data_IF_948325235941
#
_entry.id   IF_948325235941
#
_cell.length_a   1.000
_cell.length_b   1.000
_cell.length_c   1.000
_cell.angle_alpha   90.00
_cell.angle_beta   90.00
_cell.angle_gamma   90.00
#
_symmetry.space_group_name_H-M   'P 1'
#
loop_
_entity.id
_entity.type
_entity.pdbx_description
1 polymer ?
#
# COMPACT_ATOMS: atom_id res chain seq x y z
N UNK A 1 31.78 -26.50 -26.70
CA UNK A 1 30.77 -25.18 -25.77
C UNK A 1 29.53 -25.17 -25.54
N UNK A 2 29.03 -25.78 -24.58
CA UNK A 2 27.71 -24.93 -24.19
C UNK A 2 27.15 -23.89 -24.11
N UNK A 3 26.27 -23.47 -25.19
CA UNK A 3 25.69 -22.42 -24.82
C UNK A 3 24.66 -22.43 -23.94
N UNK A 4 24.85 -22.25 -22.43
CA UNK A 4 24.17 -21.92 -21.40
C UNK A 4 23.34 -20.23 -21.68
N UNK A 5 22.31 -20.49 -23.02
CA UNK A 5 21.10 -18.87 -22.87
C UNK A 5 21.16 -19.14 -21.64
N UNK A 6 21.03 -18.44 -20.69
CA UNK A 6 20.37 -17.61 -19.73
C UNK A 6 18.84 -17.84 -19.77
N UNK A 7 18.01 -18.46 -19.50
CA UNK A 7 16.30 -18.56 -19.70
C UNK A 7 16.22 -17.13 -18.96
N UNK A 8 15.02 -16.29 -19.65
CA UNK A 8 14.26 -15.10 -19.47
C UNK A 8 14.00 -15.14 -18.26
N UNK A 9 14.65 -14.93 -16.89
CA UNK A 9 14.21 -14.75 -15.39
C UNK A 9 12.46 -14.49 -15.04
N UNK A 10 11.84 -15.49 -15.11
CA UNK A 10 10.58 -15.36 -15.07
C UNK A 10 10.23 -13.87 -15.14
N UNK A 11 9.16 -13.41 -15.12
CA UNK A 11 8.30 -12.18 -14.56
C UNK A 11 8.08 -13.00 -13.55
N UNK A 12 7.83 -12.31 -12.13
CA UNK A 12 7.37 -12.44 -10.96
C UNK A 12 6.08 -13.59 -11.70
N UNK A 13 6.04 -14.37 -10.25
CA UNK A 13 5.02 -15.40 -9.90
C UNK A 13 3.38 -14.71 -9.96
N UNK A 14 2.53 -15.62 -10.18
CA UNK A 14 1.71 -15.43 -9.81
C UNK A 14 0.52 -14.94 -8.59
N UNK A 15 1.40 -15.48 -8.15
CA UNK A 15 0.87 -15.12 -6.51
C UNK A 15 1.66 -14.07 -5.89
N UNK A 16 2.77 -13.47 -6.51
CA UNK A 16 3.24 -12.52 -6.14
C UNK A 16 2.79 -11.00 -7.02
N UNK A 17 1.98 -11.32 -7.74
CA UNK A 17 1.11 -10.39 -8.60
C UNK A 17 -0.54 -10.39 -7.77
N UNK A 18 -0.69 -10.98 -7.83
CA UNK A 18 -2.19 -11.11 -6.40
C UNK A 18 -1.41 -10.29 -5.05
N UNK A 19 -0.89 -10.90 -4.68
CA UNK A 19 -0.13 -10.43 -3.38
C UNK A 19 0.24 -8.25 -3.46
N UNK A 20 0.72 -8.42 -4.39
CA UNK A 20 0.85 -7.29 -4.58
C UNK A 20 -0.33 -6.09 -5.18
N UNK A 21 -1.18 -6.71 -5.78
CA UNK A 21 -2.86 -6.32 -6.24
C UNK A 21 -3.07 -5.90 -4.73
N UNK A 22 -3.77 -6.99 -4.06
CA UNK A 22 -4.17 -6.61 -2.42
C UNK A 22 -3.32 -5.55 -1.75
N UNK A 23 -1.97 -5.70 -1.47
CA UNK A 23 -0.84 -4.43 -1.11
C UNK A 23 -1.85 -3.14 -1.71
N UNK A 24 -1.40 -2.94 -3.05
CA UNK A 24 -1.78 -1.70 -3.60
C UNK A 24 -2.89 -1.43 -3.38
N UNK A 25 -3.90 -2.17 -3.59
CA UNK A 25 -5.44 -2.06 -2.92
C UNK A 25 -5.64 -1.56 -1.49
N UNK A 26 -5.16 -2.06 -0.58
CA UNK A 26 -5.22 -1.73 0.98
C UNK A 26 -4.44 0.18 0.95
N UNK A 27 -3.44 0.33 -0.14
CA UNK A 27 -2.78 1.66 0.19
C UNK A 27 -3.62 2.48 -0.89
N UNK A 28 -4.32 1.82 -1.79
CA UNK A 28 -5.33 2.90 -2.33
C UNK A 28 -6.79 3.27 -1.49
N UNK A 29 -7.06 1.82 -0.43
CA UNK A 29 -8.27 2.35 0.42
C UNK A 29 -7.98 2.91 1.28
N UNK A 30 -6.73 3.13 2.04
CA UNK A 30 -5.98 4.11 3.08
C UNK A 30 -5.94 5.68 2.85
N UNK A 31 -5.74 5.82 0.99
CA UNK A 31 -5.84 6.63 0.83
C UNK A 31 -7.32 7.32 0.91
N UNK A 32 -8.20 7.06 -0.03
CA UNK A 32 -8.89 7.31 0.00
C UNK A 32 -9.92 7.79 1.54
N UNK A 33 -9.75 7.03 2.73
CA UNK A 33 -9.92 7.07 3.67
C UNK A 33 -9.78 8.40 4.23
N UNK A 34 -8.49 8.56 4.39
CA UNK A 34 -7.73 9.94 4.04
C UNK A 34 -8.77 11.29 3.92
N UNK A 35 -8.79 11.02 2.83
CA UNK A 35 -9.05 12.15 1.75
C UNK A 35 -10.96 12.33 2.15
N UNK A 36 -11.48 11.40 2.79
CA UNK A 36 -12.70 11.40 3.23
C UNK A 36 -12.83 11.96 5.04
N UNK A 37 -11.70 11.90 5.44
CA UNK A 37 -11.63 11.90 6.56
C UNK A 37 -11.46 13.53 6.86
N UNK A 38 -10.58 14.08 5.62
CA UNK A 38 -9.97 15.57 5.59
C UNK A 38 -10.73 16.33 5.12
N UNK A 39 -11.80 15.76 4.23
CA UNK A 39 -12.95 16.31 4.04
C UNK A 39 -14.31 16.75 4.58
N UNK A 40 -14.31 15.83 5.91
CA UNK A 40 -15.08 15.69 7.02
C UNK A 40 -15.04 16.68 8.55
N UNK A 41 -13.53 17.00 8.27
CA UNK A 41 -13.11 17.51 9.68
C UNK A 41 -12.49 19.18 9.25
N UNK A 42 -12.85 19.76 10.74
CA UNK A 42 -12.92 20.87 11.22
C UNK A 42 -11.82 21.39 11.30
N UNK A 43 -11.30 20.15 12.15
CA UNK A 43 -10.07 20.34 13.00
C UNK A 43 -8.38 20.84 11.76
N UNK A 44 -8.08 21.69 11.81
CA UNK A 44 -7.04 22.32 11.13
C UNK A 44 -5.56 20.78 11.16
N UNK A 45 -5.46 20.77 12.47
CA UNK A 45 -4.58 19.46 13.27
C UNK A 45 -5.01 18.32 13.20
N UNK A 46 -5.76 17.73 12.69
CA UNK A 46 -6.18 16.61 12.46
C UNK A 46 -6.04 16.10 10.43
N UNK A 47 -7.02 17.65 10.20
CA UNK A 47 -6.29 17.58 8.64
C UNK A 47 -5.13 17.73 8.37
N UNK A 48 -4.21 18.03 8.87
CA UNK A 48 -2.54 18.10 8.69
C UNK A 48 -1.74 17.00 9.02
N UNK A 49 -2.34 16.16 9.66
CA UNK A 49 -1.69 14.68 10.24
C UNK A 49 -2.22 13.59 9.02
N UNK A 50 -3.54 13.90 8.65
CA UNK A 50 -4.30 13.02 8.05
C UNK A 50 -3.34 13.50 6.41
N UNK A 51 -3.10 14.36 6.20
CA UNK A 51 -2.67 14.68 4.64
C UNK A 51 -1.33 14.39 4.73
N UNK A 52 -0.08 14.74 5.72
CA UNK A 52 1.18 13.72 6.02
C UNK A 52 1.00 12.16 5.97
N UNK A 53 0.15 11.88 6.22
CA UNK A 53 -0.40 10.34 6.73
C UNK A 53 -0.48 9.79 4.81
N UNK A 54 -1.62 10.24 4.22
CA UNK A 54 -1.62 9.92 3.26
C UNK A 54 -0.82 10.16 2.32
N UNK A 55 0.05 11.08 2.07
CA UNK A 55 1.56 11.65 1.46
C UNK A 55 2.32 10.30 1.64
N UNK A 56 2.45 9.82 2.76
CA UNK A 56 3.17 8.66 2.75
C UNK A 56 2.61 7.48 2.29
N UNK A 57 1.34 7.37 1.98
CA UNK A 57 0.80 6.23 1.34
C UNK A 57 0.88 6.54 -0.13
N UNK A 58 0.91 7.26 -0.95
CA UNK A 58 1.04 7.97 -2.23
C UNK A 58 2.46 7.44 -2.42
N UNK A 59 3.38 8.11 -1.59
CA UNK A 59 4.56 7.70 -1.83
C UNK A 59 4.81 6.15 -1.99
N UNK A 60 4.71 5.92 -1.41
CA UNK A 60 4.83 4.28 -1.08
C UNK A 60 4.33 3.37 -1.81
N UNK A 61 2.94 3.68 -2.27
CA UNK A 61 2.48 3.51 -3.28
C UNK A 61 3.24 3.26 -5.11
N UNK A 62 3.70 4.46 -4.80
CA UNK A 62 4.27 5.00 -6.36
C UNK A 62 5.93 3.81 -6.38
N UNK A 63 6.61 3.42 -5.18
CA UNK A 63 7.90 2.73 -5.05
C UNK A 63 7.49 1.36 -4.59
N UNK A 64 6.16 0.69 -4.20
CA UNK A 64 6.14 -0.78 -4.51
C UNK A 64 6.02 -1.09 -5.37
N UNK A 65 6.64 -2.31 -5.32
CA UNK A 65 6.82 -3.42 -6.73
C UNK A 65 6.77 -5.02 -6.57
N UNK A 66 6.30 -5.27 -7.36
CA UNK A 66 5.43 -6.61 -7.68
C UNK A 66 6.84 -7.43 -6.71
N UNK A 67 8.32 -7.52 -7.09
CA UNK A 67 9.04 -8.11 -6.61
C UNK A 67 9.83 -7.76 -4.91
N UNK A 68 8.90 -6.96 -4.53
CA UNK A 68 9.32 -6.28 -3.29
C UNK A 68 8.11 -7.08 -1.91
N UNK A 69 8.86 -8.42 -2.15
CA UNK A 69 7.76 -9.55 -1.19
C UNK A 69 7.96 -8.88 0.18
N UNK A 70 8.94 -8.48 0.86
CA UNK A 70 8.75 -7.54 1.82
C UNK A 70 8.36 -6.48 2.30
N UNK A 71 8.09 -5.70 1.19
CA UNK A 71 7.11 -4.54 1.43
C UNK A 71 5.73 -4.80 1.33
N UNK A 72 5.43 -5.50 0.80
CA UNK A 72 3.88 -6.34 0.32
C UNK A 72 3.68 -7.16 1.40
N UNK A 73 4.08 -7.72 1.70
CA UNK A 73 4.19 -8.64 3.52
C UNK A 73 3.72 -7.53 4.35
N UNK A 74 4.85 -6.67 4.40
CA UNK A 74 4.44 -5.67 5.71
C UNK A 74 3.24 -4.80 5.33
N UNK A 75 3.03 -4.76 3.91
CA UNK A 75 1.16 -3.86 3.69
C UNK A 75 0.13 -4.60 4.21
N UNK A 76 -0.06 -5.92 3.76
CA UNK A 76 -0.86 -6.69 4.06
C UNK A 76 -1.06 -7.21 5.57
N UNK A 77 0.07 -7.64 6.45
CA UNK A 77 -0.04 -7.48 7.54
C UNK A 77 0.02 -6.18 8.19
N UNK A 78 -0.09 -4.66 8.30
CA UNK A 78 -0.29 -4.02 9.01
C UNK A 78 -1.11 -2.80 8.78
N UNK A 79 -1.68 -2.79 7.31
CA UNK A 79 -1.78 -1.33 6.58
C UNK A 79 -3.73 -2.19 7.38
N UNK A 80 -4.19 -3.39 6.89
CA UNK A 80 -5.73 -3.72 7.65
C UNK A 80 -5.88 -2.79 8.75
N UNK A 81 -5.61 -3.01 9.72
CA UNK A 81 -5.48 -2.36 11.09
C UNK A 81 -5.21 -0.60 10.88
N UNK A 82 -4.54 -0.10 10.16
CA UNK A 82 -4.38 1.06 9.97
C UNK A 82 -5.94 1.65 9.29
N UNK A 83 -6.26 1.00 8.25
CA UNK A 83 -7.54 1.18 7.40
C UNK A 83 -8.63 1.35 8.26
N UNK A 84 -9.15 0.90 9.71
CA UNK A 84 -9.85 0.32 10.01
C UNK A 84 -9.88 1.84 11.28
N UNK A 85 -8.71 1.91 11.60
CA UNK A 85 -8.29 3.26 12.59
C UNK A 85 -8.67 4.24 11.99
N UNK A 86 -8.52 4.53 10.44
CA UNK A 86 -8.46 5.85 9.62
C UNK A 86 -9.97 6.11 9.58
N UNK A 87 -10.85 4.60 9.60
CA UNK A 87 -12.71 5.22 9.14
C UNK A 87 -13.25 5.07 10.55
N UNK A 88 -12.43 4.80 11.71
CA UNK A 88 -13.00 4.81 12.81
C UNK A 88 -13.79 3.86 13.24
N UNK A 89 -13.55 2.38 12.90
CA UNK A 89 -14.09 0.71 13.04
C UNK A 89 -13.92 0.60 14.09
N UNK A 90 -12.90 1.17 15.27
CA UNK A 90 -12.32 0.67 16.01
C UNK A 90 -12.92 0.84 17.14
N UNK A 91 -14.09 0.05 17.87
CA UNK A 91 -14.31 0.19 18.94
C UNK A 91 -14.69 -1.22 19.82
#
# INVERSE_FOLDING_TARGET
MQNITPEPSAPYTAAQAESYGDARGLLNALIAACSAKIGNTDATDEATRLQSEQQGYLDERRHLTVTDDAAVARILRDYPARLRAVRGEGT
#
